data_IF_074754599856
#
_entry.id   IF_074754599856
#
_cell.length_a   1.000
_cell.length_b   1.000
_cell.length_c   1.000
_cell.angle_alpha   90.00
_cell.angle_beta   90.00
_cell.angle_gamma   90.00
#
_symmetry.space_group_name_H-M   'P 1'
#
loop_
_entity.id
_entity.type
_entity.pdbx_description
1 polymer ?
#
# COMPACT_ATOMS: atom_id res chain seq x y z
N UNK A 1 17.15 20.29 -4.41
CA UNK A 1 16.90 18.48 -4.04
C UNK A 1 18.41 18.33 -3.05
N UNK A 2 19.63 18.16 -3.25
CA UNK A 2 20.37 17.95 -3.29
C UNK A 2 21.05 18.71 -1.74
N UNK A 3 21.02 20.12 -1.20
CA UNK A 3 20.92 20.16 0.01
C UNK A 3 20.02 19.97 0.74
N UNK A 4 18.46 19.69 0.47
CA UNK A 4 17.55 19.20 1.29
C UNK A 4 17.85 18.06 1.46
N UNK A 5 18.14 16.62 0.63
CA UNK A 5 19.07 15.90 1.09
C UNK A 5 20.08 15.78 2.26
N UNK A 6 20.75 16.49 2.36
CA UNK A 6 22.11 16.95 3.48
C UNK A 6 21.37 17.42 4.60
N UNK A 7 20.59 17.95 4.80
CA UNK A 7 19.48 18.37 5.85
C UNK A 7 19.05 17.16 6.27
N UNK A 8 18.47 16.15 5.85
CA UNK A 8 17.78 15.20 6.22
C UNK A 8 19.17 14.35 6.46
N UNK A 9 20.44 13.78 5.94
CA UNK A 9 21.42 13.02 6.04
C UNK A 9 22.24 13.20 7.46
N UNK A 10 22.62 14.88 7.32
CA UNK A 10 23.53 15.40 8.61
C UNK A 10 22.87 16.15 9.19
N UNK A 11 21.62 15.68 9.33
CA UNK A 11 20.70 15.92 10.54
C UNK A 11 20.63 17.67 11.03
N UNK A 12 21.13 18.22 10.33
CA UNK A 12 21.38 19.90 10.34
C UNK A 12 20.01 20.26 9.67
N UNK A 13 19.71 22.08 10.22
CA UNK A 13 18.65 23.25 9.39
C UNK A 13 19.57 23.36 8.08
N UNK A 14 18.80 23.79 7.20
CA UNK A 14 19.02 24.56 6.53
C UNK A 14 19.45 26.29 6.84
N UNK A 15 20.33 27.06 6.19
CA UNK A 15 20.71 28.25 6.27
C UNK A 15 19.23 29.02 6.00
N UNK A 16 18.46 29.79 6.26
CA UNK A 16 17.65 31.22 6.18
C UNK A 16 17.71 31.38 4.57
N UNK A 17 19.11 31.62 4.16
CA UNK A 17 19.57 32.13 2.62
C UNK A 17 19.49 31.07 1.67
N UNK A 18 20.04 29.63 2.14
CA UNK A 18 20.04 28.84 1.33
C UNK A 18 18.34 28.58 1.03
N UNK A 19 17.81 28.21 1.81
CA UNK A 19 16.33 28.10 1.46
C UNK A 19 15.56 28.88 0.88
N UNK A 20 15.80 30.27 1.24
CA UNK A 20 15.32 31.49 0.36
C UNK A 20 15.59 31.25 -1.16
N UNK A 21 16.98 30.43 -0.97
CA UNK A 21 17.43 30.17 -2.53
C UNK A 21 16.64 29.15 -3.52
N UNK A 22 15.96 28.49 -3.00
CA UNK A 22 14.98 27.39 -3.67
C UNK A 22 14.70 27.52 -4.62
N UNK A 23 13.08 28.24 -3.94
CA UNK A 23 12.03 28.85 -5.31
C UNK A 23 12.54 29.31 -6.37
N UNK A 24 13.69 30.17 -6.33
CA UNK A 24 13.78 30.84 -7.74
C UNK A 24 14.84 29.60 -8.64
N UNK A 25 15.28 28.75 -7.85
CA UNK A 25 15.94 27.48 -8.80
C UNK A 25 15.25 26.51 -9.14
N UNK A 26 13.51 26.59 -8.82
CA UNK A 26 13.18 25.72 -9.50
C UNK A 26 12.71 25.22 -10.74
N UNK A 27 12.87 26.59 -11.73
CA UNK A 27 12.80 26.38 -13.10
C UNK A 27 14.34 26.08 -13.70
N UNK A 28 15.31 25.85 -13.04
CA UNK A 28 16.14 25.07 -13.47
C UNK A 28 16.38 23.72 -12.97
N UNK A 29 15.85 23.03 -11.87
CA UNK A 29 15.25 21.94 -11.17
C UNK A 29 14.32 21.25 -12.07
N UNK A 30 13.30 22.35 -13.07
CA UNK A 30 12.54 21.21 -13.89
C UNK A 30 12.84 20.69 -15.45
N UNK A 31 14.27 21.58 -15.65
CA UNK A 31 14.72 20.93 -17.12
C UNK A 31 16.23 19.46 -16.17
N UNK A 32 16.31 19.16 -14.98
CA UNK A 32 17.13 18.17 -14.38
C UNK A 32 15.76 17.10 -15.02
N UNK A 33 17.03 15.92 -15.44
CA UNK A 33 16.25 14.42 -16.15
C UNK A 33 15.44 13.60 -14.62
N UNK A 34 14.68 13.44 -14.97
CA UNK A 34 13.59 12.35 -14.09
C UNK A 34 14.58 11.46 -13.54
N UNK A 35 15.58 10.48 -14.14
CA UNK A 35 16.41 9.76 -13.43
C UNK A 35 17.68 10.35 -12.58
N UNK A 36 17.61 11.71 -12.93
CA UNK A 36 18.36 12.03 -11.68
C UNK A 36 17.77 12.51 -10.41
N UNK A 37 16.23 13.02 -10.87
CA UNK A 37 15.15 13.46 -9.47
C UNK A 37 15.42 11.81 -8.77
N UNK A 38 15.46 11.07 -9.62
CA UNK A 38 14.81 9.83 -8.59
C UNK A 38 15.85 9.33 -7.80
N UNK A 39 17.24 8.99 -8.42
CA UNK A 39 18.49 9.03 -7.87
C UNK A 39 18.66 9.68 -6.39
N UNK A 40 17.81 10.98 -6.41
CA UNK A 40 18.14 12.01 -5.59
C UNK A 40 16.87 11.88 -4.38
N UNK A 41 15.94 11.53 -4.78
CA UNK A 41 14.58 10.71 -4.45
C UNK A 41 15.02 9.53 -3.36
N UNK A 42 15.48 8.67 -3.45
CA UNK A 42 15.67 7.16 -3.20
C UNK A 42 16.62 7.83 -2.43
N UNK A 43 18.13 8.77 -2.51
CA UNK A 43 18.60 9.03 -1.10
C UNK A 43 18.21 9.73 -0.19
N UNK A 44 17.62 10.56 -0.04
CA UNK A 44 16.46 11.22 0.49
C UNK A 44 15.62 10.38 1.33
N UNK A 45 14.87 9.24 0.34
CA UNK A 45 14.05 7.97 1.43
C UNK A 45 15.19 7.22 1.57
N UNK A 46 16.43 6.77 1.73
CA UNK A 46 17.36 5.97 2.38
C UNK A 46 17.74 6.61 3.88
N UNK A 47 17.69 8.01 4.13
CA UNK A 47 18.13 8.50 5.35
C UNK A 47 17.48 8.20 6.43
N UNK A 48 17.99 8.27 7.72
CA UNK A 48 17.52 7.81 9.02
C UNK A 48 15.88 8.61 8.90
N UNK A 49 15.26 9.90 8.73
CA UNK A 49 14.62 10.76 9.19
C UNK A 49 14.56 11.15 7.65
N UNK A 50 13.47 10.66 6.83
CA UNK A 50 13.43 11.21 5.42
C UNK A 50 12.24 12.31 5.46
N UNK A 51 11.24 12.57 6.83
CA UNK A 51 10.60 13.48 6.58
C UNK A 51 11.31 14.71 6.46
N UNK A 52 12.53 14.71 7.10
CA UNK A 52 13.34 16.16 7.60
C UNK A 52 13.47 17.09 5.92
N UNK A 53 13.48 16.06 4.89
CA UNK A 53 13.64 16.66 3.60
C UNK A 53 12.59 17.00 3.16
N UNK A 54 11.43 15.33 3.47
CA UNK A 54 10.25 16.14 2.90
C UNK A 54 9.75 17.23 3.05
N UNK A 55 9.73 17.45 4.38
CA UNK A 55 9.49 19.02 5.08
C UNK A 55 10.18 20.19 4.25
N UNK A 56 11.07 20.48 4.01
CA UNK A 56 11.81 21.44 3.34
C UNK A 56 11.33 21.49 1.82
N UNK A 57 11.39 20.14 0.90
CA UNK A 57 10.62 19.95 0.23
C UNK A 57 9.43 20.47 -0.50
N UNK A 58 8.59 20.04 0.48
CA UNK A 58 7.43 20.75 0.77
C UNK A 58 7.32 22.36 0.32
N UNK A 59 7.77 22.98 1.81
CA UNK A 59 7.54 24.43 1.77
C UNK A 59 8.41 24.92 0.51
N UNK A 60 9.29 24.62 0.09
CA UNK A 60 10.35 24.76 -0.84
C UNK A 60 9.87 24.93 -2.28
N UNK A 61 8.65 24.12 -2.63
CA UNK A 61 7.69 23.69 -3.47
C UNK A 61 8.34 22.89 -4.49
N UNK A 62 10.02 22.35 -3.80
CA UNK A 62 10.71 20.82 -5.02
C UNK A 62 9.02 19.88 -4.74
N UNK A 63 8.31 19.73 -4.04
CA UNK A 63 7.76 18.53 -3.99
C UNK A 63 6.47 19.00 -5.02
N UNK A 64 6.02 19.81 -4.87
CA UNK A 64 4.49 20.22 -6.29
C UNK A 64 5.77 20.18 -7.48
N UNK A 65 6.68 20.48 -7.36
CA UNK A 65 7.24 20.33 -9.01
C UNK A 65 7.72 18.57 -9.14
N UNK A 66 7.73 17.81 -8.03
CA UNK A 66 8.65 16.49 -8.44
C UNK A 66 6.96 15.77 -8.70
N UNK A 67 6.29 15.49 -7.40
CA UNK A 67 5.07 15.01 -7.07
C UNK A 67 3.84 15.85 -6.67
N UNK A 68 3.43 16.57 -7.71
CA UNK A 68 1.83 17.61 -7.67
C UNK A 68 0.59 16.62 -7.16
N UNK A 69 0.67 15.51 -7.18
CA UNK A 69 -0.39 14.51 -6.67
C UNK A 69 -0.13 14.48 -5.05
N UNK A 70 1.22 14.89 -4.14
CA UNK A 70 1.00 14.32 -3.11
C UNK A 70 -0.18 15.67 -2.33
N UNK A 71 -0.05 16.73 -2.78
CA UNK A 71 -1.56 17.78 -2.24
C UNK A 71 -2.67 17.45 -2.30
N UNK A 72 -3.09 17.12 -3.26
CA UNK A 72 -4.16 16.29 -3.59
C UNK A 72 -4.49 15.36 -2.51
N UNK A 73 -3.60 14.51 -2.49
CA UNK A 73 -3.85 13.37 -1.11
C UNK A 73 -3.74 13.87 -0.48
N UNK A 74 -3.19 14.93 0.22
CA UNK A 74 -3.29 15.21 1.65
C UNK A 74 -4.49 16.21 2.35
N UNK A 75 -4.95 16.61 0.92
CA UNK A 75 -6.43 17.47 1.13
C UNK A 75 -7.30 16.44 1.18
N UNK A 76 -7.54 15.31 0.33
CA UNK A 76 -8.64 14.69 0.62
C UNK A 76 -8.28 13.84 1.28
N UNK A 77 -7.39 13.18 2.28
CA UNK A 77 -7.75 12.38 3.32
C UNK A 77 -7.62 13.23 4.30
N UNK A 78 -7.43 14.57 4.66
CA UNK A 78 -7.84 15.79 5.81
C UNK A 78 -9.23 15.85 5.75
N UNK A 79 -9.81 16.03 4.43
CA UNK A 79 -11.27 16.23 4.13
C UNK A 79 -12.42 15.04 4.89
N UNK A 80 -11.74 13.66 4.36
CA UNK A 80 -12.49 12.56 4.53
C UNK A 80 -12.51 12.20 5.72
N UNK A 81 -11.81 12.95 7.27
CA UNK A 81 -11.24 13.12 8.10
C UNK A 81 -12.02 14.17 8.99
N UNK A 82 -12.42 14.95 8.24
CA UNK A 82 -12.79 16.43 9.29
C UNK A 82 -14.06 15.55 9.69
N UNK A 83 -14.48 15.81 11.13
CA UNK A 83 -15.60 15.97 11.49
C UNK A 83 -17.02 16.68 11.03
N UNK A 84 -18.24 16.11 11.03
CA UNK A 84 -18.76 16.28 10.01
C UNK A 84 -19.15 17.78 10.94
N UNK A 85 -19.33 19.14 10.61
CA UNK A 85 -19.43 20.41 10.90
C UNK A 85 -21.37 20.27 11.44
N UNK A 86 -21.83 19.33 10.56
CA UNK A 86 -23.71 19.30 10.77
C UNK A 86 -23.92 18.40 11.51
N UNK A 87 -23.40 17.84 12.29
CA UNK A 87 -23.82 16.99 13.21
C UNK A 87 -23.20 18.02 14.69
N UNK A 88 -24.70 18.92 15.33
CA UNK A 88 -24.05 19.34 16.58
C UNK A 88 -23.68 17.88 17.51
N UNK A 89 -22.36 18.19 18.03
CA UNK A 89 -22.13 17.44 19.61
C UNK A 89 -23.27 17.13 20.35
N UNK A 90 -24.06 16.10 20.00
CA UNK A 90 -24.32 15.51 21.46
C UNK A 90 -23.70 15.36 22.58
N UNK A 91 -23.84 16.43 23.31
CA UNK A 91 -23.23 16.79 24.79
C UNK A 91 -22.80 15.93 25.28
N UNK A 92 -21.73 15.89 26.07
CA UNK A 92 -21.27 15.26 27.17
C UNK A 92 -19.70 14.37 27.20
N UNK A 93 -19.12 15.55 27.74
CA UNK A 93 -17.66 14.89 28.17
C UNK A 93 -17.62 13.74 29.35
N UNK A 94 -17.02 12.86 29.14
CA UNK A 94 -16.39 12.49 29.94
C UNK A 94 -15.09 12.00 30.05
N UNK A 95 -14.19 13.20 31.35
CA UNK A 95 -13.26 13.13 31.11
C UNK A 95 -11.74 11.61 31.51
N UNK A 96 -12.71 10.45 31.47
CA UNK A 96 -11.94 9.61 31.60
C UNK A 96 -11.40 8.98 29.96
N UNK A 97 -10.23 9.83 29.71
CA UNK A 97 -9.38 8.62 28.35
C UNK A 97 -9.04 7.06 28.68
N UNK A 98 -10.58 6.05 28.37
CA UNK A 98 -10.49 4.95 28.20
C UNK A 98 -9.28 5.11 25.95
N UNK A 99 -8.75 4.61 25.92
CA UNK A 99 -7.76 3.73 24.81
C UNK A 99 -8.38 2.82 24.84
N UNK A 100 -8.75 2.50 23.62
CA UNK A 100 -9.44 1.04 23.66
C UNK A 100 -9.92 0.50 22.23
N UNK A 101 -9.78 0.85 20.84
CA UNK A 101 -10.72 0.69 19.96
C UNK A 101 -9.18 -0.02 18.98
N UNK A 102 -8.76 -1.10 18.74
CA UNK A 102 -8.16 -1.53 17.55
C UNK A 102 -8.22 -1.41 16.17
N UNK A 103 -6.82 -0.48 16.05
CA UNK A 103 -7.11 -0.67 14.39
C UNK A 103 -8.02 0.83 13.39
N UNK A 104 -7.93 1.92 13.90
CA UNK A 104 -8.79 2.66 13.60
C UNK A 104 -7.95 4.10 13.40
N UNK A 105 -7.27 4.54 12.55
CA UNK A 105 -6.68 5.67 12.42
C UNK A 105 -7.36 6.93 12.62
N UNK A 106 -6.77 8.21 13.52
CA UNK A 106 -7.25 8.97 14.29
C UNK A 106 -8.14 10.18 13.26
N UNK A 107 -9.63 10.15 13.45
CA UNK A 107 -10.53 10.95 13.22
C UNK A 107 -10.12 12.64 13.28
N UNK A 108 -10.88 13.27 13.26
CA UNK A 108 -10.53 14.99 12.99
C UNK A 108 -9.48 15.67 12.92
N UNK A 109 -8.52 14.96 12.00
CA UNK A 109 -7.17 15.25 11.73
C UNK A 109 -7.31 16.57 10.06
N UNK A 110 -7.22 17.75 10.53
CA UNK A 110 -7.35 18.73 9.77
C UNK A 110 -6.03 18.48 8.77
N UNK A 111 -5.80 19.18 7.58
CA UNK A 111 -4.58 19.87 6.92
C UNK A 111 -3.42 19.35 7.62
N UNK A 112 -3.14 20.06 8.38
CA UNK A 112 -1.67 20.06 9.27
C UNK A 112 -1.47 18.95 9.84
N UNK A 113 -2.62 18.16 10.38
CA UNK A 113 -2.63 16.80 11.63
C UNK A 113 -2.48 15.69 10.18
N UNK A 114 -2.97 15.82 8.83
CA UNK A 114 -2.80 14.82 7.59
C UNK A 114 -1.30 15.03 7.61
N UNK A 115 -0.65 16.07 7.05
CA UNK A 115 0.53 16.18 6.99
C UNK A 115 1.70 15.64 7.92
N UNK A 116 1.11 16.18 9.17
CA UNK A 116 1.94 15.40 10.13
C UNK A 116 2.09 13.70 10.60
N UNK A 117 1.13 12.87 9.97
CA UNK A 117 0.79 11.96 10.09
C UNK A 117 1.72 10.89 8.63
N UNK A 118 1.47 11.59 7.74
CA UNK A 118 2.19 11.52 6.52
C UNK A 118 3.92 11.07 6.56
N UNK A 119 4.47 12.44 6.94
CA UNK A 119 5.41 12.32 7.60
C UNK A 119 6.22 11.34 8.25
N UNK A 120 5.20 11.07 9.27
CA UNK A 120 5.69 10.34 10.68
C UNK A 120 5.65 9.09 9.86
N UNK A 121 4.97 8.36 8.95
CA UNK A 121 4.75 7.22 8.23
C UNK A 121 5.93 7.24 7.33
N UNK A 122 6.39 8.07 6.64
CA UNK A 122 7.76 7.56 6.02
C UNK A 122 8.92 7.20 6.42
N UNK A 123 8.94 7.88 7.94
CA UNK A 123 9.87 7.66 9.02
C UNK A 123 9.87 6.57 9.32
N UNK A 124 8.40 5.92 10.02
CA UNK A 124 8.57 4.54 10.49
C UNK A 124 8.29 3.08 9.72
N UNK A 125 8.37 4.02 7.95
CA UNK A 125 8.10 2.35 6.86
C UNK A 125 9.91 2.06 6.68
N UNK A 126 9.47 1.14 7.15
CA UNK A 126 10.84 -0.07 6.50
C UNK A 126 11.80 0.61 5.07
N UNK A 127 12.90 0.42 5.10
CA UNK A 127 13.54 1.30 3.83
C UNK A 127 12.93 0.54 2.64
N UNK A 128 12.29 -0.75 2.38
CA UNK A 128 11.58 -0.92 0.91
C UNK A 128 10.06 -0.46 1.16
N UNK A 129 9.80 0.08 2.19
CA UNK A 129 8.27 0.28 2.07
C UNK A 129 8.48 2.07 2.16
N UNK A 130 9.45 2.53 2.11
CA UNK A 130 9.18 4.13 1.71
C UNK A 130 8.94 5.18 1.13
N UNK A 131 9.03 4.42 -0.49
CA UNK A 131 8.81 4.37 -1.80
C UNK A 131 7.11 4.27 -1.34
N UNK A 132 6.20 3.37 -1.26
CA UNK A 132 5.04 3.12 -0.77
C UNK A 132 4.46 4.60 -0.14
N UNK A 133 5.28 4.43 1.57
CA UNK A 133 4.55 5.52 1.87
C UNK A 133 4.34 7.18 1.66
N UNK A 134 5.73 7.18 0.79
CA UNK A 134 5.37 8.55 0.47
C UNK A 134 4.38 8.88 -0.20
N UNK A 135 3.84 7.64 -1.45
CA UNK A 135 2.56 7.96 -2.28
C UNK A 135 1.73 7.24 -1.61
N UNK A 136 1.42 7.17 -0.29
CA UNK A 136 0.21 6.42 0.38
C UNK A 136 -0.82 7.04 0.47
N UNK A 137 -0.80 8.65 0.13
CA UNK A 137 -1.95 9.74 0.36
C UNK A 137 -2.77 9.66 -1.23
N UNK A 138 -1.99 9.04 -2.07
CA UNK A 138 -2.54 8.43 -3.12
C UNK A 138 -4.36 7.94 -3.03
N UNK A 139 -4.35 6.87 -2.12
CA UNK A 139 -5.04 6.31 -1.80
C UNK A 139 -6.19 6.31 -1.83
N UNK A 140 -7.90 6.21 -1.90
CA UNK A 140 -8.83 6.52 -1.82
C UNK A 140 -9.23 6.59 -0.41
N UNK A 141 -9.58 7.42 0.47
CA UNK A 141 -9.71 7.48 1.66
C UNK A 141 -11.59 6.89 1.78
N UNK A 142 -11.83 7.29 1.02
CA UNK A 142 -13.48 6.47 0.49
C UNK A 142 -13.67 5.22 0.74
N UNK A 143 -12.88 4.59 -0.08
CA UNK A 143 -12.91 3.31 -0.33
C UNK A 143 -12.46 2.28 0.46
N UNK A 144 -12.86 1.81 1.22
CA UNK A 144 -11.90 0.59 2.68
C UNK A 144 -11.56 -0.42 1.87
N UNK A 145 -11.17 -0.87 0.62
CA UNK A 145 -11.36 -2.22 0.65
C UNK A 145 -10.87 -3.36 0.80
N UNK A 146 -11.61 -4.57 1.06
CA UNK A 146 -11.08 -5.84 1.18
C UNK A 146 -10.26 -6.29 0.13
N UNK A 147 -9.93 -5.62 -0.77
CA UNK A 147 -9.48 -6.06 -2.33
C UNK A 147 -8.58 -4.58 -2.74
N UNK A 148 -7.52 -4.93 -3.47
CA UNK A 148 -6.76 -4.02 -4.01
C UNK A 148 -7.25 -2.99 -4.70
N UNK A 149 -7.39 -1.96 -4.54
CA UNK A 149 -7.92 -0.82 -5.48
C UNK A 149 -6.83 -0.60 -6.48
N UNK A 150 -7.28 -1.31 -7.77
CA UNK A 150 -6.81 -0.74 -8.77
C UNK A 150 -6.77 0.66 -9.43
N UNK A 151 -7.34 1.71 -8.55
CA UNK A 151 -7.46 2.72 -9.20
C UNK A 151 -6.40 3.71 -8.81
N UNK A 152 -6.26 3.26 -7.42
CA UNK A 152 -4.76 4.46 -6.32
C UNK A 152 -3.65 2.92 -7.22
N UNK A 153 -3.68 2.22 -7.43
CA UNK A 153 -2.54 1.59 -7.75
C UNK A 153 -1.83 1.94 -9.10
N UNK A 154 -3.32 2.09 -9.84
CA UNK A 154 -2.49 2.90 -11.53
C UNK A 154 -2.12 4.50 -11.33
N UNK A 155 -2.79 5.30 -10.34
CA UNK A 155 -2.03 6.36 -10.56
C UNK A 155 -0.75 6.35 -9.74
N UNK A 156 -0.39 5.69 -8.47
CA UNK A 156 0.62 5.14 -8.06
C UNK A 156 2.34 5.02 -9.25
N UNK A 157 1.22 3.70 -9.82
CA UNK A 157 2.02 3.39 -11.57
C UNK A 157 2.47 4.53 -12.27
N UNK A 158 1.79 4.93 -12.43
CA UNK A 158 1.71 6.50 -13.10
C UNK A 158 2.92 7.27 -13.13
N UNK A 159 2.69 7.77 -11.63
CA UNK A 159 3.74 8.70 -10.49
C UNK A 159 5.01 8.18 -10.82
N UNK A 160 5.58 6.77 -10.43
CA UNK A 160 6.84 6.42 -10.22
C UNK A 160 7.59 5.89 -12.23
N UNK A 161 6.03 5.52 -13.07
CA UNK A 161 7.05 5.72 -14.09
C UNK A 161 7.34 6.99 -14.95
N UNK A 162 6.36 8.10 -14.40
CA UNK A 162 6.87 9.10 -15.00
C UNK A 162 8.29 9.49 -14.21
N UNK A 163 8.58 9.46 -13.30
CA UNK A 163 9.69 9.50 -12.08
C UNK A 163 11.23 8.57 -12.64
N UNK A 164 10.58 8.02 -13.76
CA UNK A 164 11.62 6.99 -14.17
C UNK A 164 12.36 5.40 -13.18
N UNK A 165 11.63 5.58 -12.19
CA UNK A 165 11.85 4.35 -11.27
C UNK A 165 11.74 3.12 -11.53
N UNK A 166 12.66 1.93 -11.22
CA UNK A 166 12.44 1.01 -12.05
C UNK A 166 11.14 0.10 -11.95
N UNK A 167 10.93 -1.23 -13.00
CA UNK A 167 9.78 -1.98 -13.16
C UNK A 167 9.05 -2.26 -11.67
N UNK A 168 10.54 -3.18 -11.22
CA UNK A 168 10.35 -3.86 -10.11
C UNK A 168 10.05 -2.89 -8.66
N UNK A 169 10.87 -1.85 -8.35
CA UNK A 169 10.01 -0.62 -7.33
C UNK A 169 8.95 -0.02 -7.81
N UNK A 170 8.08 0.15 -9.07
CA UNK A 170 6.88 0.20 -9.56
C UNK A 170 6.28 -0.37 -9.36
N UNK A 171 6.32 -1.59 -9.37
CA UNK A 171 5.22 -2.75 -9.31
C UNK A 171 5.19 -3.10 -7.63
N UNK A 172 6.09 -2.97 -6.86
CA UNK A 172 6.40 -3.41 -5.27
C UNK A 172 5.44 -1.99 -4.90
N UNK A 173 5.74 -0.94 -5.03
CA UNK A 173 5.49 0.42 -4.11
C UNK A 173 3.94 0.44 -5.14
N UNK A 174 3.61 0.40 -5.86
CA UNK A 174 2.17 0.96 -6.80
C UNK A 174 1.34 0.14 -5.93
N UNK A 175 1.75 -1.54 -5.88
CA UNK A 175 0.49 -2.39 -5.27
C UNK A 175 0.48 -2.24 -3.72
N UNK A 176 1.07 -1.81 -2.61
CA UNK A 176 1.58 -1.20 -1.62
C UNK A 176 0.23 -0.26 -1.22
N UNK A 177 0.88 0.62 -2.52
CA UNK A 177 -0.12 1.52 -2.30
C UNK A 177 -1.74 1.72 -2.36
N UNK A 178 -1.95 1.01 -3.34
CA UNK A 178 -3.51 0.21 -4.29
C UNK A 178 -3.91 -0.44 -2.57
N UNK A 179 -3.04 -0.80 -1.14
CA UNK A 179 -3.60 -1.67 -0.59
C UNK A 179 -3.64 -0.73 0.67
N UNK A 180 -2.93 0.45 0.63
CA UNK A 180 -2.55 1.18 1.76
C UNK A 180 -4.36 1.61 2.65
N UNK A 181 -5.30 2.05 1.73
CA UNK A 181 -6.51 2.07 2.80
C UNK A 181 -7.13 0.82 3.15
N UNK A 182 -6.43 -0.26 3.34
CA UNK A 182 -6.64 -1.28 4.23
C UNK A 182 -6.81 -1.10 5.57
N UNK A 183 -5.94 -0.40 6.57
CA UNK A 183 -6.16 0.28 7.34
C UNK A 183 -7.38 0.93 8.00
N UNK A 184 -7.84 1.66 6.92
CA UNK A 184 -9.57 1.98 7.75
C UNK A 184 -10.34 0.98 7.72
N UNK A 185 -10.29 -0.31 7.46
CA UNK A 185 -11.15 -1.32 7.72
C UNK A 185 -11.06 -1.69 9.25
N UNK A 186 -12.03 -1.59 9.83
CA UNK A 186 -11.63 -2.34 11.45
C UNK A 186 -11.16 -3.64 11.53
N UNK A 187 -11.97 -4.26 10.65
CA UNK A 187 -11.74 -6.15 11.55
C UNK A 187 -11.45 -6.74 10.36
N UNK A 188 -10.76 -7.58 10.43
CA UNK A 188 -10.11 -8.48 9.41
C UNK A 188 -10.67 -9.72 9.73
N UNK A 189 -10.78 -10.79 8.22
CA UNK A 189 -10.72 -12.58 8.77
C UNK A 189 -9.08 -12.98 8.03
N UNK A 190 -9.27 -14.10 8.66
CA UNK A 190 -7.62 -14.26 7.62
C UNK A 190 -8.17 -15.01 6.20
N UNK A 191 -9.00 -15.12 5.74
CA UNK A 191 -9.62 -15.09 4.13
C UNK A 191 -9.50 -14.35 3.61
N UNK A 192 -10.44 -13.26 4.16
CA UNK A 192 -10.37 -11.87 3.23
C UNK A 192 -8.13 -11.10 3.16
N UNK A 193 -7.63 -11.80 4.21
CA UNK A 193 -6.07 -11.22 5.07
C UNK A 193 -5.54 -11.81 3.15
N UNK A 194 -5.73 -13.20 3.35
CA UNK A 194 -5.62 -13.83 2.22
C UNK A 194 -6.09 -13.20 0.93
N UNK A 195 -7.14 -12.78 0.66
CA UNK A 195 -7.59 -12.19 -0.39
C UNK A 195 -7.15 -11.21 -1.04
N UNK A 196 -6.88 -10.12 -0.47
CA UNK A 196 -6.03 -9.08 -0.35
C UNK A 196 -4.35 -9.32 -0.65
N UNK A 197 -3.75 -10.59 0.07
CA UNK A 197 -2.70 -10.90 -0.25
C UNK A 197 -2.26 -11.66 -1.82
N UNK A 198 -3.11 -11.83 -2.29
CA UNK A 198 -3.67 -12.79 -3.79
C UNK A 198 -3.44 -11.76 -4.78
N UNK A 199 -4.40 -10.46 -4.45
CA UNK A 199 -4.36 -9.62 -5.53
C UNK A 199 -3.27 -8.47 -5.78
N UNK A 200 -2.32 -8.64 -4.25
CA UNK A 200 -1.21 -7.62 -3.99
C UNK A 200 0.13 -8.75 -4.39
N UNK A 201 -0.19 -9.98 -4.55
CA UNK A 201 0.49 -10.94 -5.23
C UNK A 201 1.75 -11.27 -4.06
N UNK A 202 2.26 -12.55 -3.69
CA UNK A 202 3.60 -12.88 -2.93
C UNK A 202 4.69 -12.04 -2.50
N UNK A 203 5.50 -11.87 -4.28
CA UNK A 203 6.59 -11.44 -4.21
C UNK A 203 6.42 -9.86 -4.18
N UNK A 204 5.05 -8.85 -3.75
CA UNK A 204 5.15 -7.60 -3.25
C UNK A 204 4.39 -7.46 -1.77
N UNK A 205 4.39 -8.70 -1.43
CA UNK A 205 3.55 -8.84 -0.15
C UNK A 205 4.30 -8.15 1.23
N UNK A 206 4.93 -8.03 1.05
CA UNK A 206 6.01 -7.70 1.88
C UNK A 206 5.93 -6.47 2.13
N UNK A 207 6.11 -5.43 1.23
CA UNK A 207 6.32 -3.71 1.26
C UNK A 207 4.62 -3.35 1.58
N UNK A 208 3.51 -4.09 1.43
CA UNK A 208 2.44 -3.71 1.51
C UNK A 208 2.08 -3.95 3.13
N UNK A 209 2.56 -5.28 3.61
CA UNK A 209 2.78 -5.22 5.37
C UNK A 209 3.77 -4.21 6.25
N UNK A 210 4.88 -3.99 5.68
CA UNK A 210 5.75 -3.03 5.90
C UNK A 210 5.36 -1.33 6.07
N UNK A 211 4.45 -1.21 5.29
CA UNK A 211 3.31 -0.17 4.78
C UNK A 211 2.40 0.21 6.47
N UNK A 212 1.36 -1.07 5.96
CA UNK A 212 0.21 -1.12 7.11
C UNK A 212 1.05 -1.18 8.62
N UNK A 213 2.49 -1.86 8.83
CA UNK A 213 2.69 -1.35 10.08
C UNK A 213 3.07 -0.39 10.40
N UNK A 214 4.01 0.65 9.34
CA UNK A 214 4.13 2.15 9.84
C UNK A 214 2.97 2.67 9.47
N UNK A 215 1.80 2.45 9.38
CA UNK A 215 0.69 3.47 9.48
C UNK A 215 -0.32 2.97 10.73
N UNK A 216 0.67 2.02 11.57
CA UNK A 216 -0.67 1.75 13.04
C UNK A 216 -1.63 0.57 12.59
N UNK A 217 -1.24 0.00 11.15
CA UNK A 217 -2.40 -1.28 11.40
C UNK A 217 -1.32 -2.50 11.48
N UNK A 218 -1.05 -2.54 12.93
CA UNK A 218 0.02 -3.98 13.60
C UNK A 218 -0.98 -5.33 12.90
N UNK A 219 -1.60 -4.91 13.79
CA UNK A 219 -2.52 -6.14 14.04
C UNK A 219 -2.81 -6.84 13.00
N UNK A 220 -3.37 -6.24 11.52
CA UNK A 220 -3.33 -6.79 10.03
C UNK A 220 -1.78 -7.14 9.76
N UNK A 221 -1.25 -6.48 9.88
CA UNK A 221 0.27 -6.44 9.36
C UNK A 221 0.98 -8.22 9.72
N UNK A 222 0.83 -8.03 10.94
CA UNK A 222 1.31 -9.15 11.76
C UNK A 222 0.92 -10.40 11.14
N UNK A 223 -1.12 -10.28 11.14
CA UNK A 223 -1.68 -11.65 10.29
C UNK A 223 -1.17 -12.15 9.01
N UNK A 224 -1.16 -10.90 8.30
CA UNK A 224 -0.54 -11.10 6.81
C UNK A 224 0.45 -11.51 6.67
N UNK A 225 1.71 -10.66 8.01
CA UNK A 225 3.21 -12.13 7.69
C UNK A 225 2.52 -12.72 8.06
N UNK A 226 2.27 -13.56 9.05
CA UNK A 226 2.08 -15.23 9.32
C UNK A 226 1.56 -16.11 8.36
N UNK A 227 0.83 -15.66 7.60
CA UNK A 227 -0.12 -16.22 6.33
C UNK A 227 1.28 -16.05 5.32
N UNK A 228 1.76 -15.17 5.26
CA UNK A 228 2.93 -15.17 4.10
C UNK A 228 4.01 -16.28 4.53
N UNK A 229 4.46 -16.16 6.00
CA UNK A 229 5.29 -17.31 6.60
C UNK A 229 5.02 -18.89 6.84
N UNK A 230 3.61 -18.95 6.96
CA UNK A 230 3.04 -20.48 7.17
C UNK A 230 3.19 -20.92 5.26
N UNK A 231 3.30 -19.79 4.52
CA UNK A 231 3.04 -20.26 3.22
C UNK A 231 1.78 -20.87 2.43
N UNK A 232 0.63 -20.48 3.19
CA UNK A 232 -0.63 -20.43 3.14
C UNK A 232 -0.47 -20.09 1.10
N UNK A 233 -1.06 -20.84 0.40
CA UNK A 233 -1.29 -20.75 -1.08
C UNK A 233 -2.05 -19.29 -1.35
N UNK A 234 -1.26 -18.52 -2.02
CA UNK A 234 -1.85 -16.82 -2.39
C UNK A 234 -2.47 -16.98 -4.36
N UNK A 235 -1.99 -18.08 -5.11
CA UNK A 235 -2.10 -17.73 -6.41
C UNK A 235 -1.92 -19.41 -7.12
N UNK A 236 -2.70 -19.33 -7.94
CA UNK A 236 -2.80 -20.82 -8.79
C UNK A 236 -1.51 -21.55 -8.99
N UNK A 237 -0.57 -20.99 -9.35
CA UNK A 237 0.68 -21.78 -8.86
C UNK A 237 1.51 -22.50 -7.74
N UNK A 238 0.98 -22.31 -6.94
CA UNK A 238 0.99 -22.26 -5.09
C UNK A 238 0.02 -23.56 -4.61
N UNK A 239 -0.42 -24.05 -5.77
CA UNK A 239 -1.59 -24.72 -5.52
C UNK A 239 -1.11 -25.90 -5.59
N UNK A 240 -1.17 -27.27 -4.62
CA UNK A 240 -1.16 -28.45 -4.86
C UNK A 240 -1.26 -29.33 -5.78
N UNK A 241 -2.14 -28.90 -6.91
CA UNK A 241 -2.52 -29.45 -8.21
C UNK A 241 -2.37 -28.91 -8.93
N UNK A 242 -1.75 -29.18 -10.29
CA UNK A 242 -1.72 -28.82 -11.72
C UNK A 242 -2.73 -28.98 -12.25
N UNK A 243 -2.57 -28.51 -13.51
CA UNK A 243 -3.87 -29.20 -14.81
C UNK A 243 -3.14 -30.05 -15.17
N UNK A 244 -1.89 -30.52 -15.07
CA UNK A 244 -2.27 -32.22 -15.66
C UNK A 244 -2.54 -32.82 -14.42
N UNK A 245 -2.56 -33.04 -13.17
CA UNK A 245 -3.36 -33.71 -12.80
C UNK A 245 -4.57 -33.31 -12.28
N UNK A 246 -5.49 -32.21 -12.89
CA UNK A 246 -6.64 -32.40 -13.45
C UNK A 246 -7.20 -32.81 -14.11
N UNK A 247 -6.16 -32.90 -15.36
CA UNK A 247 -6.70 -33.75 -16.82
C UNK A 247 -6.69 -35.04 -16.38
N UNK A 248 -5.36 -35.52 -15.64
CA UNK A 248 -5.92 -37.12 -15.46
C UNK A 248 -6.78 -37.45 -14.28
N UNK A 249 -7.06 -36.69 -13.36
CA UNK A 249 -7.86 -36.79 -12.31
C UNK A 249 -9.20 -36.90 -12.82
N UNK A 250 -9.84 -35.99 -13.80
CA UNK A 250 -11.23 -36.02 -14.52
C UNK A 250 -11.61 -36.21 -15.87
N UNK A 251 -10.33 -36.80 -16.29
CA UNK A 251 -10.36 -36.92 -17.92
C UNK A 251 -10.59 -35.56 -19.16
N UNK A 252 -10.44 -34.54 -18.55
CA UNK A 252 -10.89 -33.21 -19.31
C UNK A 252 -9.26 -33.21 -20.04
N UNK A 253 -9.92 -32.62 -21.48
CA UNK A 253 -9.29 -32.14 -22.71
C UNK A 253 -8.52 -31.22 -22.17
N UNK A 254 -7.32 -30.77 -22.45
CA UNK A 254 -6.63 -29.65 -22.37
C UNK A 254 -7.32 -28.22 -23.22
N UNK A 255 -7.12 -26.88 -22.03
CA UNK A 255 -8.08 -25.93 -22.66
C UNK A 255 -8.53 -24.88 -21.48
N UNK A 256 -8.83 -23.67 -21.96
CA UNK A 256 -9.16 -22.96 -20.74
C UNK A 256 -10.04 -22.32 -19.66
N UNK A 257 -10.68 -24.12 -19.79
CA UNK A 257 -11.61 -24.98 -18.37
C UNK A 257 -11.22 -25.57 -17.59
N UNK A 258 -9.66 -25.67 -18.11
CA UNK A 258 -8.62 -25.82 -16.85
C UNK A 258 -8.46 -25.18 -15.71
N UNK A 259 -7.95 -23.95 -16.70
CA UNK A 259 -7.95 -22.38 -15.90
C UNK A 259 -8.40 -21.67 -14.96
N UNK A 260 -9.90 -22.02 -15.60
CA UNK A 260 -11.04 -21.45 -14.86
C UNK A 260 -11.33 -22.45 -13.59
N UNK A 261 -10.80 -23.75 -13.29
CA UNK A 261 -11.45 -24.40 -12.43
C UNK A 261 -10.07 -24.32 -11.85
N UNK A 262 -8.53 -24.26 -11.82
CA UNK A 262 -7.54 -24.08 -10.96
C UNK A 262 -7.93 -22.09 -10.13
N UNK A 263 -8.78 -21.41 -10.85
CA UNK A 263 -8.93 -20.16 -10.02
C UNK A 263 -10.10 -20.43 -9.28
N UNK A 264 -10.68 -21.27 -9.61
CA UNK A 264 -12.10 -21.93 -8.69
C UNK A 264 -11.77 -22.63 -7.58
N UNK A 265 -10.46 -23.36 -7.38
CA UNK A 265 -10.09 -24.39 -6.55
C UNK A 265 -9.26 -23.12 -5.81
N UNK A 266 -8.54 -21.95 -5.90
CA UNK A 266 -7.67 -21.20 -5.45
C UNK A 266 -8.50 -20.05 -4.53
N UNK A 267 -9.66 -20.00 -4.98
CA UNK A 267 -10.85 -19.27 -4.44
C UNK A 267 -11.40 -20.16 -3.32
N UNK A 268 -11.55 -21.20 -3.03
CA UNK A 268 -12.16 -22.25 -2.02
C UNK A 268 -10.66 -22.12 -1.03
N UNK A 269 -9.44 -22.12 -1.77
CA UNK A 269 -8.19 -22.39 -1.14
C UNK A 269 -7.87 -20.97 0.06
N UNK A 270 -8.54 -20.32 -0.87
CA UNK A 270 -8.60 -18.62 0.09
C UNK A 270 -9.54 -18.53 0.91
N UNK A 271 -10.49 -19.28 0.97
CA UNK A 271 -11.22 -19.04 2.12
C UNK A 271 -11.01 -20.08 3.33
N UNK A 272 -10.26 -21.34 2.92
CA UNK A 272 -9.94 -22.43 3.61
C UNK A 272 -8.12 -23.05 3.05
N UNK A 273 -7.04 -22.77 3.93
CA UNK A 273 -5.92 -23.04 3.46
C UNK A 273 -5.56 -24.83 3.78
N UNK A 274 -6.17 -25.18 4.60
CA UNK A 274 -6.33 -26.69 4.99
C UNK A 274 -6.85 -27.42 3.74
N UNK A 275 -7.37 -27.19 2.89
CA UNK A 275 -7.91 -27.33 1.14
C UNK A 275 -6.72 -27.81 0.44
N UNK A 276 -5.62 -27.20 0.54
CA UNK A 276 -4.24 -27.25 -0.38
C UNK A 276 -3.81 -28.60 -0.21
N UNK A 277 -3.83 -29.75 -0.36
CA UNK A 277 -3.37 -30.80 -0.27
C UNK A 277 -4.07 -31.45 -1.83
N UNK A 278 -3.56 -32.48 -2.52
CA UNK A 278 -3.63 -32.88 -3.31
C UNK A 278 -5.26 -33.82 -4.03
N UNK A 279 -4.93 -34.83 -2.53
CA UNK A 279 -6.80 -35.07 -2.81
C UNK A 279 -8.23 -34.96 -2.11
N UNK A 280 -8.05 -33.68 -1.42
CA UNK A 280 -9.11 -32.90 -1.03
C UNK A 280 -9.13 -31.56 -2.73
N UNK A 281 -8.15 -31.73 -2.68
CA UNK A 281 -8.30 -30.35 -4.32
C UNK A 281 -9.33 -31.09 -5.73
N UNK A 282 -8.62 -32.60 -5.33
CA UNK A 282 -9.50 -33.44 -6.65
C UNK A 282 -10.82 -33.47 -6.23
N UNK A 283 -10.89 -34.04 -4.96
CA UNK A 283 -12.27 -33.83 -4.74
C UNK A 283 -13.19 -32.48 -4.85
N UNK A 284 -12.85 -31.73 -4.54
CA UNK A 284 -13.19 -30.16 -4.67
C UNK A 284 -13.45 -29.82 -6.19
N UNK A 285 -12.50 -30.39 -7.18
CA UNK A 285 -12.83 -30.14 -8.25
C UNK A 285 -13.76 -30.82 -9.24
N UNK A 286 -14.13 -32.00 -8.70
CA UNK A 286 -14.89 -33.21 -9.00
C UNK A 286 -16.65 -32.36 -9.04
N UNK A 287 -16.88 -31.81 -7.87
CA UNK A 287 -17.72 -31.19 -7.54
C UNK A 287 -17.95 -30.10 -8.20
N UNK A 288 -17.23 -28.92 -8.35
CA UNK A 288 -17.15 -28.12 -9.25
C UNK A 288 -17.39 -28.09 -10.72
N UNK A 289 -17.03 -29.31 -11.22
CA UNK A 289 -16.79 -29.25 -12.93
C UNK A 289 -18.81 -30.02 -12.77
N UNK A 290 -18.74 -30.92 -11.84
CA UNK A 290 -20.54 -31.03 -12.19
C UNK A 290 -21.39 -30.06 -11.69
N UNK A 291 -20.95 -28.81 -11.07
CA UNK A 291 -21.82 -28.10 -11.09
C UNK A 291 -21.68 -26.62 -12.09
N UNK A 292 -20.79 -27.03 -12.87
CA UNK A 292 -20.56 -26.15 -14.31
C UNK A 292 -21.22 -26.99 -15.76
N UNK A 293 -21.39 -28.54 -15.07
CA UNK A 293 -21.82 -28.81 -16.65
C UNK A 293 -23.64 -29.22 -16.51
N UNK A 294 -24.15 -28.08 -15.37
CA UNK A 294 -25.73 -28.09 -15.32
C UNK A 294 -25.91 -26.63 -15.68
#
# INVERSE_FOLDING_TARGET
MRAVRFAAALEFALDPETERGIPPALPSLAKVSKERICDELRKILATRAPSRALAIAERTGILALILPEHETGIAAWAAAREPDRRQPSAGGGDPDGSAGGAGGLPRGIGHDGQRARWLARVDAAAPEARLAALLAELADPDLPLRRLDRRSQRAALAVLRRLKFSNDESAAASVAVGAAAAVLVAEWSDPEIRYLLADVTRGHAGVAVALWRADSAAELADRAAAILDRGDALAVGELAVTGKDLMAALEMSPGPAIGRLLAALLDRVLADPALNTRDPLIAVARGLELELAR
#
